data_IF_097663558571
#
_entry.id   IF_097663558571
#
_cell.length_a   1.000
_cell.length_b   1.000
_cell.length_c   1.000
_cell.angle_alpha   90.00
_cell.angle_beta   90.00
_cell.angle_gamma   90.00
#
_symmetry.space_group_name_H-M   'P 1'
#
loop_
_entity.id
_entity.type
_entity.pdbx_description
1 polymer ?
#
# COMPACT_ATOMS: atom_id res chain seq x y z
N UNK A 1 -36.27 -3.37 -19.28
CA UNK A 1 -35.94 -2.46 -18.44
C UNK A 1 -34.94 -3.17 -17.20
N UNK A 2 -33.78 -2.84 -17.17
CA UNK A 2 -32.80 -3.20 -16.31
C UNK A 2 -32.72 -2.52 -15.70
N UNK A 3 -33.27 -2.71 -14.35
CA UNK A 3 -32.74 -1.34 -12.71
C UNK A 3 -31.31 -1.66 -12.56
N UNK A 4 -30.63 -1.00 -12.33
CA UNK A 4 -29.56 -0.92 -11.70
C UNK A 4 -29.50 -1.27 -10.28
N UNK A 5 -28.58 -1.82 -9.81
CA UNK A 5 -28.56 -1.44 -8.21
C UNK A 5 -28.15 -0.09 -7.98
N UNK A 6 -28.43 0.34 -7.18
CA UNK A 6 -27.44 1.71 -7.08
C UNK A 6 -26.37 1.62 -6.31
N UNK A 7 -25.68 3.02 -6.72
CA UNK A 7 -23.98 2.44 -6.70
C UNK A 7 -23.96 2.00 -4.40
N UNK A 8 -23.30 1.59 -3.93
CA UNK A 8 -23.69 1.22 -3.02
C UNK A 8 -22.60 2.80 -2.30
N UNK A 9 -23.27 3.28 -1.06
CA UNK A 9 -22.29 4.53 -0.64
C UNK A 9 -20.86 3.96 0.20
N UNK A 10 -20.85 2.47 0.32
CA UNK A 10 -19.50 1.90 0.80
C UNK A 10 -19.81 0.69 0.25
N UNK A 11 -18.51 0.01 -0.60
CA UNK A 11 -18.32 -1.33 -0.39
C UNK A 11 -18.35 -2.06 0.78
N UNK A 12 -18.99 -3.72 0.22
CA UNK A 12 -18.43 -4.58 1.37
C UNK A 12 -17.01 -4.76 1.80
N UNK A 13 -16.18 -4.57 3.18
CA UNK A 13 -15.00 -4.77 3.19
C UNK A 13 -14.34 -6.41 3.27
N UNK A 14 -13.53 -6.69 2.96
CA UNK A 14 -13.09 -7.74 2.40
C UNK A 14 -12.46 -8.28 3.76
N UNK A 15 -12.33 -10.01 3.74
CA UNK A 15 -13.01 -10.66 4.89
C UNK A 15 -11.20 -10.44 5.07
N UNK A 16 -10.50 -10.26 4.76
CA UNK A 16 -8.78 -10.18 5.19
C UNK A 16 -8.81 -8.61 6.18
N UNK A 17 -9.55 -8.31 6.50
CA UNK A 17 -9.66 -6.66 7.33
C UNK A 17 -9.36 -7.08 8.81
N UNK A 18 -9.52 -8.12 9.29
CA UNK A 18 -9.00 -8.68 10.68
C UNK A 18 -7.54 -8.78 10.93
N UNK A 19 -7.15 -9.04 9.95
CA UNK A 19 -5.48 -9.42 10.24
C UNK A 19 -4.68 -7.97 10.40
N UNK A 20 -5.42 -6.91 10.13
CA UNK A 20 -4.55 -6.03 10.41
C UNK A 20 -5.14 -5.00 12.04
N UNK A 21 -3.68 -4.20 12.12
CA UNK A 21 -3.75 -3.39 13.58
C UNK A 21 -4.71 -2.60 13.69
N UNK A 22 -5.74 -2.39 14.94
CA UNK A 22 -6.39 -1.29 15.02
C UNK A 22 -6.21 -0.07 14.21
N UNK A 23 -5.23 0.58 14.35
CA UNK A 23 -4.52 1.75 14.09
C UNK A 23 -4.35 1.59 12.85
N UNK A 24 -4.21 0.30 11.96
CA UNK A 24 -3.68 0.43 10.50
C UNK A 24 -5.34 0.38 9.90
N UNK A 25 -6.21 0.02 10.40
CA UNK A 25 -7.64 -0.14 9.71
C UNK A 25 -7.78 0.52 9.01
N UNK A 26 -8.70 1.98 9.82
CA UNK A 26 -8.87 2.77 9.37
C UNK A 26 -7.97 3.63 7.67
N UNK A 27 -7.10 3.44 7.61
CA UNK A 27 -6.25 3.52 6.53
C UNK A 27 -6.56 3.06 5.54
N UNK A 28 -5.66 1.49 5.62
CA UNK A 28 -6.91 0.73 4.66
C UNK A 28 -7.86 0.30 4.38
N UNK A 29 -9.14 0.67 5.26
CA UNK A 29 -10.70 1.12 4.77
C UNK A 29 -10.60 2.26 3.62
N UNK A 30 -9.87 3.24 4.05
CA UNK A 30 -10.23 4.60 2.97
C UNK A 30 -9.22 4.23 1.92
N UNK A 31 -8.24 3.49 1.49
CA UNK A 31 -7.66 2.99 0.23
C UNK A 31 -8.75 1.98 -0.37
N UNK A 32 -9.07 0.96 0.74
CA UNK A 32 -10.13 -0.31 -0.55
C UNK A 32 -11.27 0.77 -1.01
N UNK A 33 -11.78 1.52 -0.15
CA UNK A 33 -13.21 1.83 -0.55
C UNK A 33 -12.74 3.13 -2.14
N UNK A 34 -11.73 3.67 -1.77
CA UNK A 34 -11.25 4.13 -3.27
C UNK A 34 -10.98 3.71 -4.41
N UNK A 35 -10.14 2.45 -4.23
CA UNK A 35 -9.86 1.15 -5.01
C UNK A 35 -11.20 0.83 -5.60
N UNK A 36 -12.38 0.43 -4.48
CA UNK A 36 -13.64 0.07 -4.73
C UNK A 36 -14.37 0.56 -6.12
N UNK A 37 -14.08 2.23 -5.50
CA UNK A 37 -14.85 2.59 -6.56
C UNK A 37 -14.84 3.38 -8.00
N UNK A 38 -12.99 2.68 -8.06
CA UNK A 38 -12.54 2.56 -9.39
C UNK A 38 -12.91 1.40 -10.13
N UNK A 39 -12.63 0.48 -9.09
CA UNK A 39 -12.62 -1.17 -10.03
C UNK A 39 -14.35 -1.15 -9.66
N UNK A 40 -14.63 -0.91 -9.06
CA UNK A 40 -16.47 -1.53 -9.04
C UNK A 40 -16.67 -2.84 -8.74
N UNK A 41 -15.94 -3.61 -7.84
CA UNK A 41 -15.93 -4.91 -7.61
C UNK A 41 -17.27 -5.40 -7.42
N UNK A 42 -17.79 -6.66 -8.16
CA UNK A 42 -18.88 -7.23 -8.54
C UNK A 42 -19.14 -8.38 -7.44
N UNK A 43 -18.31 -9.44 -7.33
CA UNK A 43 -18.15 -10.48 -6.48
C UNK A 43 -17.19 -10.62 -5.64
N UNK A 44 -17.36 -11.70 -4.61
CA UNK A 44 -16.09 -11.52 -3.38
C UNK A 44 -14.41 -12.02 -4.36
N UNK A 45 -14.26 -12.44 -5.07
CA UNK A 45 -13.18 -12.25 -5.56
C UNK A 45 -12.31 -11.09 -5.90
N UNK A 46 -13.18 -10.32 -6.81
CA UNK A 46 -13.03 -9.02 -7.23
C UNK A 46 -12.48 -8.09 -5.92
N UNK A 47 -13.70 -8.14 -4.86
CA UNK A 47 -13.43 -7.63 -4.01
C UNK A 47 -11.92 -8.06 -3.00
N UNK A 48 -11.97 -9.31 -3.26
CA UNK A 48 -10.31 -9.86 -2.69
C UNK A 48 -9.27 -8.71 -3.64
N UNK A 49 -9.49 -8.86 -4.62
CA UNK A 49 -7.97 -8.38 -5.48
C UNK A 49 -8.18 -6.65 -5.08
N UNK A 50 -9.32 -6.33 -4.93
CA UNK A 50 -9.53 -4.78 -4.56
C UNK A 50 -8.80 -4.89 -3.05
N UNK A 51 -8.65 -5.50 -2.64
CA UNK A 51 -8.41 -5.63 -0.86
C UNK A 51 -6.70 -5.67 -0.65
N UNK A 52 -6.46 -7.06 -1.84
CA UNK A 52 -4.68 -6.60 -2.00
C UNK A 52 -4.05 -5.45 -2.86
N UNK A 53 -4.79 -5.13 -4.26
CA UNK A 53 -4.46 -3.21 -4.20
C UNK A 53 -4.53 -2.60 -3.05
N UNK A 54 -5.09 -2.55 -2.00
CA UNK A 54 -5.07 -1.86 -1.11
C UNK A 54 -4.09 -1.91 -0.01
N UNK A 55 -3.94 -2.81 0.56
CA UNK A 55 -2.86 -3.82 1.10
C UNK A 55 -1.48 -3.31 0.60
N UNK A 56 -1.22 -3.43 -0.82
CA UNK A 56 -0.04 -3.78 -1.17
C UNK A 56 0.48 -1.73 -1.53
N UNK A 57 -0.87 -1.01 -1.40
CA UNK A 57 -0.72 0.15 -1.48
C UNK A 57 -0.75 1.01 -0.17
N UNK A 58 -1.16 0.22 1.00
CA UNK A 58 -0.83 0.75 2.11
C UNK A 58 0.46 0.49 2.88
N UNK A 59 1.11 -0.81 2.52
CA UNK A 59 2.52 -0.94 2.73
C UNK A 59 3.58 -0.34 1.72
N UNK A 60 3.37 0.20 0.47
CA UNK A 60 4.18 1.14 -0.35
C UNK A 60 3.88 2.87 0.86
N UNK A 61 2.89 3.13 1.33
CA UNK A 61 2.63 4.18 1.78
C UNK A 61 3.57 4.53 3.36
N UNK A 62 3.39 3.35 4.44
CA UNK A 62 4.12 2.75 5.31
C UNK A 62 5.13 2.97 4.62
N UNK A 63 6.27 2.46 3.90
CA UNK A 63 7.56 2.36 3.19
C UNK A 63 7.85 3.94 3.18
N UNK A 64 7.22 4.93 2.31
CA UNK A 64 7.61 5.90 1.83
C UNK A 64 7.41 7.21 3.38
N UNK A 65 6.38 6.95 4.25
CA UNK A 65 6.47 7.53 5.44
C UNK A 65 8.06 7.04 6.28
N UNK A 66 8.44 5.98 6.26
CA UNK A 66 9.27 6.07 6.79
C UNK A 66 10.78 6.06 5.93
N UNK A 67 10.78 6.27 4.75
CA UNK A 67 11.98 6.79 3.58
C UNK A 67 11.83 8.25 3.94
N UNK A 68 10.43 9.05 3.96
CA UNK A 68 10.92 10.55 3.88
C UNK A 68 11.59 10.93 5.62
N UNK A 69 10.91 10.28 6.43
CA UNK A 69 11.48 10.76 8.06
C UNK A 69 13.21 10.17 7.93
N UNK A 70 13.28 9.17 7.30
CA UNK A 70 14.76 8.83 7.64
C UNK A 70 15.30 10.06 7.14
N UNK A 71 14.96 10.44 5.75
CA UNK A 71 15.99 11.61 4.97
C UNK A 71 15.31 12.95 5.61
N UNK A 72 14.58 13.59 6.44
CA UNK A 72 14.80 13.89 7.48
C UNK A 72 15.53 14.81 8.27
N UNK A 73 16.41 13.35 8.77
CA UNK A 73 17.42 13.53 9.50
C UNK A 73 18.80 13.66 8.94
N UNK A 74 18.91 13.61 7.39
CA UNK A 74 19.85 14.01 6.38
C UNK A 74 20.21 15.59 5.77
N UNK A 75 20.70 16.24 6.29
CA UNK A 75 20.51 17.47 5.88
C UNK A 75 21.47 17.98 4.17
N UNK A 76 21.87 16.62 4.04
CA UNK A 76 22.67 16.39 2.69
C UNK A 76 22.56 15.88 1.58
N UNK A 77 21.25 15.25 2.08
CA UNK A 77 20.40 14.81 0.64
C UNK A 77 20.31 13.36 1.38
N UNK A 78 20.41 11.75 0.02
CA UNK A 78 20.70 10.59 0.48
C UNK A 78 21.79 9.85 1.63
N UNK A 79 20.58 8.95 2.53
CA UNK A 79 21.42 8.53 3.81
C UNK A 79 22.91 7.78 3.19
N UNK A 80 24.37 8.59 2.92
CA UNK A 80 25.32 7.96 2.67
C UNK A 80 26.27 7.07 4.17
N UNK A 81 26.11 7.79 5.18
CA UNK A 81 26.91 7.37 6.11
C UNK A 81 26.40 7.77 7.45
N UNK A 82 26.31 7.37 8.65
CA UNK A 82 25.52 7.71 9.95
C UNK A 82 26.24 9.31 10.67
N UNK A 83 27.25 9.15 9.82
CA UNK A 83 28.34 10.87 10.21
C UNK A 83 27.48 11.94 9.76
N UNK A 84 27.07 11.72 8.82
CA UNK A 84 25.81 12.89 8.07
C UNK A 84 24.53 12.92 8.71
N UNK A 85 23.96 12.09 9.61
CA UNK A 85 22.58 12.08 10.45
C UNK A 85 22.68 12.57 11.37
N UNK A 86 21.53 13.56 11.75
CA UNK A 86 21.11 14.45 12.68
C UNK A 86 21.54 13.48 13.82
N UNK A 87 21.63 13.84 15.08
CA UNK A 87 21.81 12.86 16.31
C UNK A 87 20.36 12.76 16.80
N UNK A 88 19.37 13.60 16.50
CA UNK A 88 17.99 12.91 17.00
C UNK A 88 17.42 12.01 16.00
N UNK A 89 18.22 11.71 14.91
CA UNK A 89 17.74 10.95 14.14
C UNK A 89 18.26 9.57 14.60
N UNK A 90 19.95 9.55 14.62
CA UNK A 90 20.68 8.81 15.18
C UNK A 90 20.03 7.73 16.56
N UNK A 91 19.40 8.54 17.58
CA UNK A 91 18.82 8.04 18.73
C UNK A 91 17.42 7.58 18.32
N UNK A 92 16.47 8.35 17.07
CA UNK A 92 15.17 7.60 16.75
C UNK A 92 15.11 6.09 16.07
N UNK A 93 15.94 6.23 15.41
CA UNK A 93 16.35 5.20 14.17
C UNK A 93 17.47 3.83 14.80
N UNK A 94 18.09 4.35 16.18
CA UNK A 94 18.79 3.50 16.87
C UNK A 94 20.23 2.38 16.08
N UNK A 95 20.43 3.20 15.06
CA UNK A 95 21.90 3.04 14.32
C UNK A 95 23.09 2.56 15.23
N UNK A 96 23.89 1.74 15.12
CA UNK A 96 25.04 1.48 15.49
C UNK A 96 26.43 1.55 14.99
N UNK A 97 26.26 1.13 13.37
CA UNK A 97 27.20 1.60 12.27
C UNK A 97 26.31 1.87 10.98
N UNK A 98 26.92 2.38 9.87
CA UNK A 98 26.99 2.86 8.60
C UNK A 98 26.39 1.88 7.97
N UNK A 99 26.76 0.17 8.23
CA UNK A 99 25.49 -0.91 7.09
C UNK A 99 24.33 -1.23 8.19
N UNK A 100 24.10 -0.90 9.50
CA UNK A 100 22.70 -1.21 9.68
C UNK A 100 21.37 0.30 8.77
N UNK A 101 22.22 1.63 8.89
CA UNK A 101 21.77 2.45 7.80
C UNK A 101 21.45 2.23 6.83
N UNK A 102 22.65 1.52 6.27
CA UNK A 102 22.71 1.10 4.26
C UNK A 102 21.73 -0.11 3.97
N UNK A 103 21.69 -0.83 5.10
CA UNK A 103 20.78 -2.12 5.05
C UNK A 103 19.33 -1.54 4.80
N UNK A 104 18.54 -0.69 6.28
CA UNK A 104 17.20 -0.15 6.34
C UNK A 104 17.30 0.41 4.68
N UNK A 105 18.24 1.85 4.33
CA UNK A 105 17.64 1.95 2.95
C UNK A 105 17.74 1.28 1.74
N UNK A 106 18.33 0.11 1.54
CA UNK A 106 18.12 -0.55 0.55
C UNK A 106 16.73 -1.54 0.61
N UNK A 107 17.05 -1.96 1.98
CA UNK A 107 15.18 -2.79 2.32
C UNK A 107 14.71 -1.91 1.79
N UNK A 108 13.94 -0.58 1.96
CA UNK A 108 13.25 0.10 2.21
C UNK A 108 12.89 0.59 0.29
N UNK A 109 13.99 0.71 -0.40
CA UNK A 109 13.49 0.90 -1.49
C UNK A 109 13.25 -0.30 -2.42
N UNK A 110 13.94 -1.94 -1.74
CA UNK A 110 13.01 -3.06 -2.64
C UNK A 110 11.83 -3.42 -2.40
N UNK A 111 11.79 -3.19 -1.31
CA UNK A 111 10.19 -3.28 -0.76
C UNK A 111 9.33 -2.31 -1.27
N UNK A 112 9.79 -1.17 -1.12
CA UNK A 112 8.90 -0.81 -1.84
C UNK A 112 8.62 -0.89 -3.99
N UNK A 113 9.96 -1.04 -4.27
CA UNK A 113 9.40 -1.73 -6.22
C UNK A 113 8.80 -3.09 -5.54
N UNK A 114 8.97 -3.56 -4.92
CA UNK A 114 7.86 -4.80 -4.75
C UNK A 114 6.43 -4.61 -4.57
N UNK A 115 6.67 -3.59 -3.65
CA UNK A 115 4.71 -3.36 -3.42
C UNK A 115 4.22 -2.65 -5.15
N UNK A 116 4.98 -1.96 -5.11
CA UNK A 116 4.96 -0.98 -6.28
C UNK A 116 3.94 -1.99 -7.62
N UNK A 117 5.22 -2.81 -7.64
CA UNK A 117 5.12 -4.21 -8.75
C UNK A 117 3.79 -5.05 -8.70
N UNK A 118 3.67 -5.35 -7.36
CA UNK A 118 2.62 -5.62 -6.90
C UNK A 118 1.20 -5.28 -6.72
N UNK A 119 0.91 -3.80 -6.40
CA UNK A 119 0.03 -2.99 -7.01
C UNK A 119 -0.85 -2.98 -8.74
N UNK A 120 0.50 -3.14 -9.27
CA UNK A 120 0.42 -3.16 -11.29
C UNK A 120 -0.18 -4.47 -11.39
N UNK A 121 0.56 -5.28 -10.54
CA UNK A 121 -0.14 -6.60 -10.92
C UNK A 121 -1.50 -7.48 -10.59
N UNK A 122 -1.44 -6.47 -9.64
CA UNK A 122 -3.23 -7.27 -9.23
C UNK A 122 -4.25 -5.99 -9.78
N UNK A 123 -3.90 -5.32 -10.26
CA UNK A 123 -4.50 -4.20 -10.98
C UNK A 123 -4.87 -4.83 -12.49
N UNK A 124 -3.66 -5.37 -12.86
CA UNK A 124 -3.71 -6.49 -14.40
C UNK A 124 -4.59 -7.58 -14.61
N UNK A 125 -4.69 -8.80 -13.38
CA UNK A 125 -5.04 -9.74 -12.60
C UNK A 125 -6.74 -9.74 -12.77
N UNK A 126 -6.92 -7.88 -12.07
CA UNK A 126 -8.42 -7.60 -11.93
C UNK A 126 -9.19 -7.20 -13.36
N UNK A 127 -8.53 -6.78 -13.83
CA UNK A 127 -8.79 -5.66 -15.05
C UNK A 127 -9.31 -7.05 -15.89
N UNK A 128 -8.52 -8.23 -15.65
CA UNK A 128 -8.24 -9.22 -16.75
C UNK A 128 -9.67 -10.28 -15.95
N UNK A 129 -10.00 -10.25 -14.81
CA UNK A 129 -11.26 -10.68 -14.27
C UNK A 129 -12.27 -10.22 -15.06
N UNK A 130 -12.02 -8.90 -15.12
CA UNK A 130 -13.40 -7.74 -15.50
C UNK A 130 -13.78 -8.23 -16.86
N UNK A 131 -12.52 -8.79 -17.54
CA UNK A 131 -12.62 -8.59 -19.27
C UNK A 131 -13.48 -9.90 -19.52
N UNK A 132 -13.09 -11.27 -19.09
CA UNK A 132 -13.56 -12.86 -19.05
C UNK A 132 -15.15 -13.20 -18.29
N UNK A 133 -15.74 -12.03 -17.68
CA UNK A 133 -17.02 -12.22 -17.01
C UNK A 133 -17.60 -10.90 -16.88
N UNK A 134 -17.77 -10.19 -18.57
CA UNK A 134 -18.86 -9.08 -19.33
C UNK A 134 -20.42 -8.98 -18.72
N UNK A 135 -20.45 -10.52 -18.88
CA UNK A 135 -21.79 -10.59 -18.66
C UNK A 135 -22.76 -10.09 -17.37
N UNK A 136 -21.72 -10.31 -16.11
CA UNK A 136 -22.31 -10.08 -14.88
C UNK A 136 -22.06 -8.52 -14.37
N UNK A 137 -21.65 -7.80 -15.37
CA UNK A 137 -21.82 -6.28 -15.52
C UNK A 137 -23.22 -5.31 -15.74
N UNK A 138 -24.20 -6.14 -16.05
CA UNK A 138 -25.27 -5.55 -16.89
C UNK A 138 -26.52 -5.31 -15.90
#
# INVERSE_FOLDING_TARGET
>A
MRIFPPRPAAYPLPENLDFLPSDDRERFVQLYQQQARVFRPYDAVERSYVGYIAMALYRYEQLLATENKLQEFFPQGAPANLANMASEGRELFGFKNDRELQNLWKSLHREQQFHQASCTRWQKILREAQRRNPAVRL
#
